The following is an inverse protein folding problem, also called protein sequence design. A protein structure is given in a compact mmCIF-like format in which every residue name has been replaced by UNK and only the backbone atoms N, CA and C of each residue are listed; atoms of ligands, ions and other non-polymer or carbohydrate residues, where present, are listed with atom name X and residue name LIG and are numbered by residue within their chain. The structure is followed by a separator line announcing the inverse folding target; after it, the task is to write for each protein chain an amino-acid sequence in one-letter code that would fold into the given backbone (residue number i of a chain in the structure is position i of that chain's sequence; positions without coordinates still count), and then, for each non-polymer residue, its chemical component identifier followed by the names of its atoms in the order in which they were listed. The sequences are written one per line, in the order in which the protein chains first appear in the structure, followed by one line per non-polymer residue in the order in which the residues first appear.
data_IF_628822974437
#
_entry.id   IF_628822974437
#
_cell.length_a   1.000
_cell.length_b   1.000
_cell.length_c   1.000
_cell.angle_alpha   90.00
_cell.angle_beta   90.00
_cell.angle_gamma   90.00
#
_symmetry.space_group_name_H-M   'P 1'
#
loop_
_entity.id
_entity.type
_entity.pdbx_description
1 polymer ?
#
# COMPACT_ATOMS: atom_id res chain seq x y z
N UNK A 1 -0.69 -0.50 25.65
CA UNK A 1 -1.70 0.28 24.86
C UNK A 1 -1.73 1.17 23.78
N UNK A 2 -0.84 1.71 23.90
CA UNK A 2 -0.47 2.83 22.50
C UNK A 2 -0.57 2.23 21.24
N UNK A 3 0.43 0.23 20.92
CA UNK A 3 0.05 -0.06 20.30
C UNK A 3 -1.05 -0.58 19.75
N UNK A 4 -2.42 -0.86 20.15
CA UNK A 4 -4.01 -1.08 19.79
C UNK A 4 -4.57 0.65 19.93
N UNK A 5 -3.89 1.35 20.16
CA UNK A 5 -4.94 2.80 20.06
C UNK A 5 -4.42 3.03 18.84
N UNK A 6 -2.85 3.19 18.32
CA UNK A 6 -2.64 3.07 16.72
C UNK A 6 -3.22 2.34 16.04
N UNK A 7 -3.33 0.77 15.81
CA UNK A 7 -4.05 0.08 14.82
C UNK A 7 -5.40 0.04 14.73
N UNK A 8 -6.09 0.81 16.30
CA UNK A 8 -7.30 0.86 16.00
C UNK A 8 -7.52 2.26 15.17
N UNK A 9 -7.13 3.41 15.48
CA UNK A 9 -7.09 4.58 14.49
C UNK A 9 -6.70 4.19 13.08
N UNK A 10 -5.69 3.36 12.78
CA UNK A 10 -5.23 2.87 11.36
C UNK A 10 -6.23 2.41 10.59
N UNK A 11 -6.75 1.35 11.59
CA UNK A 11 -7.78 0.84 10.66
C UNK A 11 -8.95 1.31 10.68
N UNK A 12 -9.33 2.48 11.44
CA UNK A 12 -10.22 3.92 11.07
C UNK A 12 -9.81 4.18 9.88
N UNK A 13 -9.10 5.29 9.98
CA UNK A 13 -8.52 5.80 8.73
C UNK A 13 -8.30 5.17 7.62
N UNK A 14 -8.12 3.69 7.45
CA UNK A 14 -8.07 2.95 6.14
C UNK A 14 -9.58 2.80 5.60
N UNK A 15 -10.74 2.20 6.98
CA UNK A 15 -12.11 2.74 6.49
C UNK A 15 -13.01 3.87 6.03
N UNK A 16 -12.67 4.90 6.38
CA UNK A 16 -13.31 5.79 6.17
C UNK A 16 -12.58 6.90 4.92
N UNK A 17 -11.11 6.06 4.44
CA UNK A 17 -10.24 6.40 3.11
C UNK A 17 -11.13 5.19 2.03
N UNK A 18 -11.55 4.28 2.31
CA UNK A 18 -12.42 3.39 1.57
C UNK A 18 -13.80 4.19 1.36
N UNK A 19 -14.59 4.49 1.83
CA UNK A 19 -15.94 4.98 2.29
C UNK A 19 -15.65 6.22 1.60
N UNK A 20 -14.87 6.99 1.68
CA UNK A 20 -14.63 8.27 0.75
C UNK A 20 -14.22 7.91 -0.73
N UNK A 21 -13.68 6.94 -1.13
CA UNK A 21 -13.38 6.51 -2.72
C UNK A 21 -14.30 6.19 -2.88
N UNK A 22 -15.62 5.77 -2.27
CA UNK A 22 -16.70 4.80 -3.01
C UNK A 22 -17.80 6.18 -2.83
N UNK A 23 -17.89 7.07 -2.20
CA UNK A 23 -18.68 8.41 -2.53
C UNK A 23 -18.36 9.29 -3.45
N UNK A 24 -16.79 9.41 -3.65
CA UNK A 24 -16.09 10.12 -4.55
C UNK A 24 -16.02 9.47 -5.87
N UNK A 25 -16.53 8.98 -6.49
CA UNK A 25 -16.66 8.51 -8.14
C UNK A 25 -16.61 9.06 -9.00
N UNK A 26 -15.67 9.74 -9.05
CA UNK A 26 -15.05 10.97 -10.49
C UNK A 26 -15.02 9.65 -11.49
N UNK A 27 -15.13 9.07 -12.25
CA UNK A 27 -14.90 8.74 -13.46
C UNK A 27 -14.06 8.99 -14.36
N UNK A 28 -12.99 8.18 -14.39
CA UNK A 28 -11.84 8.31 -15.11
C UNK A 28 -11.38 7.19 -15.98
N UNK A 29 -11.37 7.32 -17.19
CA UNK A 29 -10.92 6.75 -18.41
C UNK A 29 -9.48 6.45 -18.52
N UNK A 30 -9.57 4.81 -18.62
CA UNK A 30 -7.77 4.38 -18.66
C UNK A 30 -8.12 4.17 -19.60
N UNK A 31 -7.28 4.29 -20.82
CA UNK A 31 -6.54 3.78 -22.05
C UNK A 31 -5.73 3.00 -21.99
N UNK A 32 -5.69 1.61 -21.43
CA UNK A 32 -4.06 0.62 -21.89
C UNK A 32 -3.95 0.34 -22.89
N UNK A 33 -2.96 -0.20 -23.19
CA UNK A 33 -2.76 -0.52 -24.79
C UNK A 33 -3.72 -1.53 -25.61
N UNK A 34 -4.52 -2.37 -24.60
CA UNK A 34 -5.11 -3.24 -25.72
C UNK A 34 -6.49 -3.26 -24.45
N UNK A 35 -6.92 -2.27 -23.61
CA UNK A 35 -8.18 -3.01 -22.65
C UNK A 35 -8.15 -0.83 -22.41
N UNK A 36 -9.75 -0.95 -23.06
CA UNK A 36 -10.41 0.36 -22.21
C UNK A 36 -11.32 -0.05 -20.82
N UNK A 37 -10.81 1.12 -20.10
CA UNK A 37 -11.80 0.55 -18.73
C UNK A 37 -12.09 2.23 -18.34
N UNK A 38 -13.14 2.25 -17.11
CA UNK A 38 -13.22 3.36 -16.40
C UNK A 38 -13.55 3.14 -14.98
N UNK A 39 -12.61 3.89 -14.11
CA UNK A 39 -12.29 3.64 -12.74
C UNK A 39 -12.46 4.75 -11.90
N UNK A 40 -12.44 4.77 -10.55
CA UNK A 40 -12.46 6.01 -10.49
C UNK A 40 -11.31 6.42 -9.68
N UNK A 41 -11.00 8.18 -10.28
CA UNK A 41 -9.69 8.41 -9.46
C UNK A 41 -8.71 8.03 -8.14
N UNK A 42 -9.96 8.01 -7.61
CA UNK A 42 -9.89 7.39 -6.22
C UNK A 42 -8.94 5.95 -5.63
N UNK A 43 -9.94 5.46 -6.48
CA UNK A 43 -9.68 3.85 -6.28
C UNK A 43 -8.28 3.90 -7.29
N UNK A 44 -8.09 4.36 -8.30
CA UNK A 44 -6.76 4.34 -8.95
C UNK A 44 -5.36 4.84 -7.93
N UNK A 45 -5.57 6.15 -7.10
CA UNK A 45 -5.01 6.41 -6.39
C UNK A 45 -4.42 5.62 -5.36
N UNK A 46 -5.77 4.75 -4.80
CA UNK A 46 -4.99 4.08 -3.70
C UNK A 46 -4.29 2.54 -4.44
N UNK A 47 -5.16 2.37 -5.72
CA UNK A 47 -3.81 0.89 -6.09
C UNK A 47 -2.60 1.24 -6.15
N UNK A 48 -2.25 2.76 -6.97
CA UNK A 48 -0.62 2.73 -7.44
C UNK A 48 -0.07 3.27 -6.11
N UNK A 49 -0.59 3.73 -4.93
CA UNK A 49 -0.25 3.78 -3.10
C UNK A 49 0.11 2.33 -2.78
N UNK A 50 -0.99 1.40 -2.92
CA UNK A 50 -0.65 0.34 -2.29
C UNK A 50 0.41 -0.54 -3.07
N UNK A 51 0.42 -0.66 -4.48
CA UNK A 51 1.25 -1.00 -5.11
C UNK A 51 2.56 -0.72 -5.08
N UNK A 52 2.79 0.48 -4.76
CA UNK A 52 4.49 1.16 -4.36
C UNK A 52 4.57 0.94 -3.02
N UNK A 53 3.90 0.74 -1.65
CA UNK A 53 3.72 0.14 -0.54
C UNK A 53 4.68 -1.20 -0.15
N UNK A 54 3.90 -1.97 -1.20
CA UNK A 54 4.11 -3.51 -0.87
C UNK A 54 5.83 -3.63 -1.72
N UNK A 55 5.45 -3.34 -3.16
CA UNK A 55 6.58 -3.50 -3.50
C UNK A 55 7.99 -2.61 -2.65
N UNK A 56 7.78 -1.08 -1.55
CA UNK A 56 9.05 -0.97 -0.89
C UNK A 56 9.21 -1.62 0.17
N UNK A 57 7.82 -2.00 1.11
CA UNK A 57 8.28 -2.69 2.01
C UNK A 57 8.55 -4.44 1.51
N UNK A 58 8.55 -4.92 0.65
CA UNK A 58 9.04 -6.23 -0.62
C UNK A 58 10.74 -5.90 -0.34
N UNK A 59 10.96 -5.43 -0.27
CA UNK A 59 12.40 -4.60 -0.96
C UNK A 59 13.34 -4.43 0.17
N UNK A 60 12.31 -3.20 1.12
CA UNK A 60 13.35 -3.42 2.42
C UNK A 60 13.10 -4.23 3.27
N UNK A 61 12.26 -5.16 3.00
CA UNK A 61 12.64 -7.02 4.34
C UNK A 61 13.15 -7.44 3.20
N UNK A 62 13.38 -7.73 2.25
CA UNK A 62 14.14 -8.77 2.11
C UNK A 62 15.95 -8.29 2.00
N UNK A 63 16.00 -6.66 1.99
CA UNK A 63 17.31 -5.96 1.99
C UNK A 63 17.68 -6.11 3.37
N UNK A 64 16.93 -6.07 4.61
CA UNK A 64 16.75 -6.16 6.31
C UNK A 64 17.51 -7.41 6.19
N UNK A 65 16.57 -8.30 5.67
CA UNK A 65 16.61 -10.22 6.19
C UNK A 65 17.97 -10.11 5.91
N UNK A 66 18.83 -9.91 4.23
CA UNK A 66 20.30 -9.96 3.59
C UNK A 66 21.32 -9.09 4.83
N UNK A 67 20.90 -8.54 5.15
CA UNK A 67 21.81 -7.80 6.23
C UNK A 67 22.10 -8.21 7.41
N UNK A 68 21.03 -9.04 8.19
CA UNK A 68 20.57 -9.70 9.15
C UNK A 68 21.90 -10.71 9.26
N UNK A 69 21.67 -11.72 7.86
CA UNK A 69 22.00 -12.59 7.80
C UNK A 69 23.67 -12.81 7.62
N UNK A 70 24.15 -11.91 7.07
CA UNK A 70 25.64 -11.16 6.32
C UNK A 70 26.67 -10.89 8.19
N UNK A 71 25.22 -10.34 9.29
CA UNK A 71 25.87 -9.62 10.18
C UNK A 71 26.14 -11.49 11.22
N UNK A 72 25.32 -11.78 11.21
CA UNK A 72 25.67 -13.55 11.50
C UNK A 72 26.90 -14.02 11.03
N UNK A 73 26.98 -14.58 10.09
CA UNK A 73 28.08 -14.97 9.16
C UNK A 73 29.59 -14.33 9.54
N UNK A 74 29.57 -13.07 10.17
CA UNK A 74 30.86 -12.43 10.47
C UNK A 74 31.49 -12.81 11.57
N UNK A 75 30.31 -13.18 13.13
CA UNK A 75 30.41 -13.05 14.24
C UNK A 75 30.42 -14.42 14.87
N UNK A 76 30.76 -15.42 14.36
CA UNK A 76 31.21 -16.81 13.51
C UNK A 76 32.74 -16.63 13.29
#
# INVERSE_FOLDING_TARGET
MLQKIKLVLLLTILAALVVFALLNRAPTDLDFLFVKTSLSTTLLVFLTAACGFLAGSLTTGLWLHKRAKKKSEKEE
#
